data_IF_745957521695
#
_entry.id   IF_745957521695
#
_cell.length_a   1.000
_cell.length_b   1.000
_cell.length_c   1.000
_cell.angle_alpha   90.00
_cell.angle_beta   90.00
_cell.angle_gamma   90.00
#
_symmetry.space_group_name_H-M   'P 1'
#
loop_
_entity.id
_entity.type
_entity.pdbx_description
1 polymer ?
#
# COMPACT_ATOMS: atom_id res chain seq x y z
N UNK A 1 -38.00 35.17 -26.72
CA UNK A 1 -38.03 35.66 -25.24
C UNK A 1 -37.08 35.84 -24.77
N UNK A 2 -35.99 35.48 -24.57
CA UNK A 2 -34.13 34.91 -23.62
C UNK A 2 -33.33 35.40 -23.72
N UNK A 3 -33.28 36.76 -25.20
CA UNK A 3 -31.85 37.00 -24.87
C UNK A 3 -31.32 38.41 -24.39
N UNK A 4 -32.84 38.56 -23.80
CA UNK A 4 -32.63 39.97 -22.94
C UNK A 4 -32.58 39.91 -21.72
N UNK A 5 -32.62 38.74 -20.46
CA UNK A 5 -32.11 38.61 -19.43
C UNK A 5 -30.84 38.27 -19.33
N UNK A 6 -30.18 37.68 -20.01
CA UNK A 6 -28.51 37.44 -19.85
C UNK A 6 -27.82 38.48 -19.93
N UNK A 7 -28.19 39.88 -20.62
CA UNK A 7 -27.46 40.51 -20.83
C UNK A 7 -27.61 41.68 -19.83
N UNK A 8 -28.65 41.64 -19.21
CA UNK A 8 -29.01 42.19 -17.75
C UNK A 8 -28.24 41.95 -16.69
N UNK A 9 -27.88 40.92 -16.58
CA UNK A 9 -27.10 40.25 -15.73
C UNK A 9 -25.63 40.60 -15.76
N UNK A 10 -24.98 40.94 -16.70
CA UNK A 10 -23.93 40.88 -17.30
C UNK A 10 -23.57 42.26 -16.76
N UNK A 11 -24.36 43.34 -16.71
CA UNK A 11 -24.33 44.41 -16.48
C UNK A 11 -24.54 45.07 -15.20
N UNK A 12 -25.17 43.89 -14.76
CA UNK A 12 -25.24 44.49 -12.85
C UNK A 12 -24.31 43.70 -12.23
N UNK A 13 -23.59 42.89 -12.99
CA UNK A 13 -22.21 42.48 -12.55
C UNK A 13 -21.03 43.64 -12.45
N UNK A 14 -21.12 43.79 -13.98
CA UNK A 14 -20.25 44.97 -14.08
C UNK A 14 -20.47 46.39 -13.32
N UNK A 15 -21.68 46.46 -13.26
CA UNK A 15 -22.04 48.08 -11.76
C UNK A 15 -21.60 47.29 -10.87
N UNK A 16 -21.74 46.22 -9.95
CA UNK A 16 -21.53 45.78 -8.76
C UNK A 16 -20.28 45.77 -8.87
N UNK A 17 -19.26 45.01 -9.76
CA UNK A 17 -17.82 45.12 -9.08
C UNK A 17 -17.16 46.61 -9.38
N UNK A 18 -17.77 47.65 -10.49
CA UNK A 18 -17.41 49.31 -10.20
C UNK A 18 -17.59 49.17 -8.73
N UNK A 19 -19.10 49.49 -8.10
CA UNK A 19 -19.49 49.91 -7.11
C UNK A 19 -18.24 49.24 -5.60
N UNK A 20 -18.31 48.06 -6.00
CA UNK A 20 -16.97 47.48 -5.27
C UNK A 20 -15.73 48.09 -5.16
N UNK A 21 -14.82 48.53 -6.65
CA UNK A 21 -14.06 49.08 -6.43
C UNK A 21 -14.14 51.23 -5.77
N UNK A 22 -15.40 51.77 -5.81
CA UNK A 22 -15.53 52.67 -5.88
C UNK A 22 -15.47 52.91 -3.98
N UNK A 23 -15.75 51.68 -3.73
CA UNK A 23 -15.50 51.46 -1.89
C UNK A 23 -14.07 51.14 -1.45
N UNK A 24 -13.12 51.15 -2.11
CA UNK A 24 -11.79 51.12 -2.19
C UNK A 24 -10.90 52.67 -1.96
N UNK A 25 -12.00 53.56 -1.97
CA UNK A 25 -11.29 54.77 -1.35
C UNK A 25 -11.52 55.09 -0.24
N UNK A 26 -12.99 54.37 0.62
CA UNK A 26 -12.96 55.01 2.03
C UNK A 26 -12.35 53.95 3.16
N UNK A 27 -11.03 54.09 3.48
CA UNK A 27 -10.37 52.54 4.48
C UNK A 27 -11.35 52.27 5.16
N UNK A 28 -10.90 50.87 5.07
CA UNK A 28 -11.96 50.02 5.58
C UNK A 28 -10.73 48.89 6.00
N UNK A 29 -10.50 48.08 7.68
CA UNK A 29 -9.56 47.21 7.86
C UNK A 29 -9.28 46.18 6.92
N UNK A 30 -8.09 46.05 6.89
CA UNK A 30 -7.18 44.87 6.01
C UNK A 30 -8.00 43.32 5.99
N UNK A 31 -8.79 43.25 7.20
CA UNK A 31 -8.63 41.89 7.42
C UNK A 31 -10.56 41.27 7.35
N UNK A 32 -10.94 42.24 6.79
CA UNK A 32 -12.48 41.90 6.00
C UNK A 32 -12.36 41.53 4.45
N UNK A 33 -11.39 42.44 4.16
CA UNK A 33 -10.50 42.40 2.40
C UNK A 33 -10.73 41.08 2.08
N UNK A 34 -9.92 40.32 2.88
CA UNK A 34 -8.89 39.28 2.50
C UNK A 34 -10.50 38.19 2.71
N UNK A 35 -11.22 38.53 3.39
CA UNK A 35 -12.32 37.65 4.27
C UNK A 35 -13.37 37.49 2.83
N UNK A 36 -13.32 38.57 2.28
CA UNK A 36 -14.46 38.61 0.86
C UNK A 36 -13.88 38.51 0.45
N UNK A 37 -12.94 38.56 -0.63
CA UNK A 37 -11.66 38.17 -1.55
C UNK A 37 -11.49 36.72 -1.30
N UNK A 38 -11.53 36.08 -0.29
CA UNK A 38 -11.54 34.46 -0.44
C UNK A 38 -13.13 33.67 -0.79
N UNK A 39 -14.18 34.56 -0.40
CA UNK A 39 -15.34 34.36 -0.59
C UNK A 39 -15.88 34.62 -1.89
N UNK A 40 -15.20 35.61 -2.53
CA UNK A 40 -15.85 35.46 -4.36
C UNK A 40 -15.09 34.44 -4.73
N UNK A 41 -13.59 33.88 -4.26
CA UNK A 41 -13.10 32.95 -5.13
C UNK A 41 -13.80 31.59 -5.25
N UNK A 42 -14.07 31.53 -3.56
CA UNK A 42 -15.02 30.75 -3.34
C UNK A 42 -16.05 30.32 -4.65
N UNK A 43 -16.90 31.44 -4.82
CA UNK A 43 -18.34 31.26 -5.26
C UNK A 43 -18.09 30.94 -6.98
N UNK A 44 -16.99 32.01 -7.34
CA UNK A 44 -16.45 31.51 -8.74
C UNK A 44 -16.01 30.30 -8.94
N UNK A 45 -15.57 29.46 -7.85
CA UNK A 45 -14.51 28.28 -8.29
C UNK A 45 -15.83 27.04 -8.04
N UNK A 46 -17.15 27.42 -7.46
CA UNK A 46 -18.53 26.74 -7.39
C UNK A 46 -19.36 26.69 -8.49
N UNK A 47 -19.54 28.29 -8.96
CA UNK A 47 -19.87 28.16 -10.51
C UNK A 47 -19.01 27.53 -11.70
N UNK A 48 -18.07 27.45 -11.70
CA UNK A 48 -17.22 26.52 -12.58
C UNK A 48 -17.42 25.10 -12.44
N UNK A 49 -17.43 24.72 -11.07
CA UNK A 49 -17.88 23.25 -11.35
C UNK A 49 -19.30 22.77 -11.47
N UNK A 50 -20.27 23.73 -10.95
CA UNK A 50 -21.41 23.51 -11.79
C UNK A 50 -21.95 23.84 -13.11
N UNK A 51 -20.88 24.46 -13.92
CA UNK A 51 -21.25 24.95 -15.09
C UNK A 51 -19.91 23.45 -15.59
N UNK A 52 -18.90 22.86 -15.48
CA UNK A 52 -18.56 21.47 -15.89
C UNK A 52 -19.48 20.30 -15.29
N UNK A 53 -20.84 20.07 -14.36
CA UNK A 53 -21.49 19.60 -14.26
C UNK A 53 -22.41 19.05 -15.49
N UNK A 54 -22.51 20.70 -15.51
CA UNK A 54 -23.77 20.93 -16.51
C UNK A 54 -23.59 20.43 -18.21
N UNK A 55 -22.14 20.45 -18.58
CA UNK A 55 -21.31 20.47 -19.75
C UNK A 55 -21.13 18.84 -19.79
N UNK A 56 -21.00 17.89 -18.73
CA UNK A 56 -20.59 16.15 -18.43
C UNK A 56 -22.31 15.78 -18.62
N UNK A 57 -23.67 16.64 -18.00
CA UNK A 57 -24.93 15.89 -18.37
C UNK A 57 -25.32 15.87 -19.90
N UNK A 58 -24.63 17.34 -20.34
CA UNK A 58 -25.42 17.53 -22.08
C UNK A 58 -24.60 16.62 -22.89
N UNK A 59 -23.26 15.93 -22.22
CA UNK A 59 -22.76 15.13 -23.62
C UNK A 59 -22.92 13.39 -22.66
N UNK A 60 -23.87 13.40 -21.54
CA UNK A 60 -24.54 12.02 -21.84
C UNK A 60 -25.79 12.44 -22.26
N UNK A 61 -26.21 12.88 -22.85
CA UNK A 61 -27.43 13.29 -23.41
C UNK A 61 -27.61 13.51 -24.74
N UNK A 62 -26.66 13.84 -24.98
CA UNK A 62 -26.45 13.94 -26.91
C UNK A 62 -25.39 12.61 -27.37
N UNK A 63 -25.26 11.55 -25.80
CA UNK A 63 -24.71 10.65 -26.45
C UNK A 63 -25.69 9.44 -26.80
N UNK A 64 -27.10 9.33 -26.95
CA UNK A 64 -27.87 8.16 -26.98
C UNK A 64 -28.75 8.36 -28.52
N UNK A 65 -27.92 8.40 -29.87
CA UNK A 65 -28.01 7.73 -31.16
C UNK A 65 -26.96 6.77 -31.73
N UNK A 66 -27.36 5.37 -31.36
CA UNK A 66 -26.39 4.19 -32.12
C UNK A 66 -25.53 3.15 -31.43
N UNK A 67 -25.64 2.28 -31.26
CA UNK A 67 -24.92 0.74 -31.62
C UNK A 67 -24.77 0.27 -30.44
N UNK A 68 -26.43 -0.92 -30.60
CA UNK A 68 -26.04 -2.03 -30.30
C UNK A 68 -24.90 -2.59 -29.21
N UNK A 69 -25.60 -3.57 -27.90
CA UNK A 69 -24.78 -4.29 -27.16
C UNK A 69 -23.92 -5.41 -27.73
N UNK A 70 -22.63 -5.63 -27.12
CA UNK A 70 -22.17 -7.12 -26.96
C UNK A 70 -21.26 -7.40 -25.86
N UNK A 71 -21.21 -7.93 -24.33
CA UNK A 71 -21.01 -7.82 -23.34
C UNK A 71 -19.76 -9.18 -23.89
N UNK A 72 -18.33 -9.19 -23.22
CA UNK A 72 -17.74 -9.67 -23.42
C UNK A 72 -16.11 -9.31 -22.47
N UNK A 73 -15.62 -10.24 -21.25
CA UNK A 73 -14.53 -9.78 -20.25
C UNK A 73 -13.40 -10.31 -21.74
N UNK A 74 -12.60 -10.16 -21.80
CA UNK A 74 -10.93 -10.71 -21.99
C UNK A 74 -10.02 -11.01 -21.49
N UNK A 75 -9.91 -12.08 -20.73
CA UNK A 75 -8.74 -12.54 -20.05
C UNK A 75 -7.53 -13.21 -20.95
N UNK A 76 -6.72 -12.26 -21.20
CA UNK A 76 -5.58 -13.20 -21.85
C UNK A 76 -4.98 -13.56 -20.87
N UNK A 77 -5.02 -15.28 -21.51
CA UNK A 77 -3.77 -16.34 -21.30
C UNK A 77 -3.31 -16.04 -22.45
N UNK A 78 -2.01 -16.04 -21.84
CA UNK A 78 -0.79 -16.72 -23.31
C UNK A 78 -0.26 -18.22 -22.45
N UNK A 79 -0.68 -19.49 -23.07
CA UNK A 79 0.08 -20.53 -23.10
C UNK A 79 1.12 -20.86 -23.79
N UNK A 80 2.09 -21.34 -23.75
CA UNK A 80 3.20 -22.01 -24.25
C UNK A 80 3.09 -22.15 -25.78
N UNK A 81 4.14 -21.97 -26.46
CA UNK A 81 4.21 -22.89 -27.99
C UNK A 81 5.99 -22.75 -28.37
N UNK A 82 6.15 -23.75 -28.52
CA UNK A 82 7.49 -24.75 -28.54
C UNK A 82 7.96 -24.33 -30.27
N UNK A 83 8.82 -23.60 -30.64
CA UNK A 83 9.64 -24.12 -31.69
C UNK A 83 11.11 -24.77 -31.97
N UNK A 84 11.60 -25.82 -32.36
CA UNK A 84 13.34 -25.82 -32.15
C UNK A 84 13.93 -25.53 -33.42
N UNK A 85 15.12 -25.44 -33.41
CA UNK A 85 15.93 -25.37 -34.30
C UNK A 85 17.29 -24.80 -33.68
N UNK A 86 18.39 -25.46 -33.96
CA UNK A 86 19.30 -26.51 -34.63
C UNK A 86 20.86 -26.30 -34.35
N UNK A 87 21.57 -27.01 -33.67
CA UNK A 87 23.15 -27.05 -34.08
C UNK A 87 23.88 -27.76 -33.26
N UNK A 88 24.22 -29.09 -33.94
CA UNK A 88 25.06 -30.29 -33.44
C UNK A 88 26.79 -29.63 -33.05
N UNK A 89 27.18 -30.98 -31.59
CA UNK A 89 28.71 -30.51 -31.56
C UNK A 89 28.94 -31.33 -30.38
N UNK A 90 28.82 -32.82 -30.47
CA UNK A 90 29.37 -33.85 -29.59
C UNK A 90 30.61 -34.04 -30.12
N UNK A 91 31.74 -34.19 -28.79
CA UNK A 91 33.02 -35.25 -28.70
C UNK A 91 33.15 -34.46 -27.11
N UNK A 92 33.84 -35.07 -25.95
CA UNK A 92 33.64 -36.78 -25.69
C UNK A 92 34.78 -36.84 -24.63
N UNK A 93 34.85 -38.31 -23.67
CA UNK A 93 35.31 -38.37 -22.71
C UNK A 93 35.38 -38.41 -21.42
N UNK A 94 34.57 -39.52 -20.66
CA UNK A 94 34.86 -39.79 -19.71
C UNK A 94 36.00 -40.45 -19.26
N UNK A 95 36.57 -39.84 -17.98
CA UNK A 95 37.00 -41.25 -16.98
C UNK A 95 37.04 -40.78 -15.53
N UNK A 96 36.89 -41.48 -14.76
CA UNK A 96 36.44 -41.29 -13.36
C UNK A 96 37.63 -41.80 -12.49
N UNK A 97 38.23 -41.13 -10.90
CA UNK A 97 38.90 -40.99 -9.82
C UNK A 97 38.55 -40.42 -8.85
N UNK A 98 38.47 -40.99 -7.57
CA UNK A 98 38.81 -40.86 -6.54
C UNK A 98 38.95 -39.90 -5.96
N UNK A 99 38.40 -39.97 -4.36
CA UNK A 99 38.22 -39.19 -3.52
C UNK A 99 39.42 -38.98 -2.48
N UNK A 100 39.71 -37.33 -1.96
CA UNK A 100 40.37 -37.20 -0.87
C UNK A 100 39.78 -35.97 -0.37
N UNK A 101 39.94 -36.10 0.94
CA UNK A 101 39.53 -34.88 1.79
C UNK A 101 39.90 -33.42 1.55
N UNK A 102 39.45 -32.56 1.30
CA UNK A 102 39.43 -31.70 1.26
C UNK A 102 38.65 -30.24 2.05
N UNK A 103 38.38 -29.63 3.15
CA UNK A 103 37.46 -28.92 3.82
C UNK A 103 37.38 -27.75 3.51
N UNK A 104 36.68 -27.37 2.03
CA UNK A 104 36.43 -25.97 1.97
C UNK A 104 35.24 -25.58 2.26
N UNK A 105 34.70 -24.64 3.36
CA UNK A 105 33.96 -24.11 4.14
C UNK A 105 33.14 -23.51 2.22
N UNK A 106 32.46 -23.74 1.59
CA UNK A 106 31.47 -23.94 0.45
C UNK A 106 30.46 -22.66 0.91
N UNK A 107 30.47 -21.43 0.88
CA UNK A 107 30.00 -20.45 0.60
C UNK A 107 28.98 -21.00 -0.17
N UNK A 108 27.59 -21.61 -0.04
CA UNK A 108 26.52 -22.22 -0.28
C UNK A 108 25.78 -20.58 -1.00
N UNK A 109 25.83 -20.20 -1.73
CA UNK A 109 24.66 -19.29 -2.67
C UNK A 109 22.98 -19.62 -1.81
N UNK A 110 22.53 -18.76 -1.42
CA UNK A 110 21.22 -19.28 -1.12
C UNK A 110 19.96 -19.63 -1.96
N UNK A 111 19.86 -20.84 -2.45
CA UNK A 111 19.07 -21.55 -3.31
C UNK A 111 17.69 -20.40 -3.34
N UNK A 112 17.67 -20.10 -4.54
CA UNK A 112 16.49 -19.60 -4.96
C UNK A 112 15.01 -19.74 -4.47
N UNK A 113 14.89 -19.35 -3.16
CA UNK A 113 13.04 -19.86 -2.24
C UNK A 113 12.72 -20.11 -3.70
N UNK A 114 11.40 -21.11 -3.41
CA UNK A 114 10.66 -21.59 -4.39
C UNK A 114 9.83 -20.53 -4.56
N UNK A 115 8.81 -21.06 -6.17
CA UNK A 115 8.25 -19.93 -6.59
C UNK A 115 7.04 -19.66 -5.76
N UNK A 116 6.73 -18.15 -4.93
CA UNK A 116 5.74 -18.18 -4.14
C UNK A 116 4.31 -19.11 -4.35
N UNK A 117 3.70 -20.02 -3.89
CA UNK A 117 2.74 -20.72 -4.73
C UNK A 117 1.70 -19.66 -3.32
N UNK A 118 0.65 -18.72 -3.68
CA UNK A 118 -0.28 -18.28 -2.87
C UNK A 118 -1.30 -19.63 -1.89
N UNK A 119 -1.12 -19.51 -0.71
CA UNK A 119 -2.52 -20.43 -0.48
C UNK A 119 -3.52 -20.77 -1.19
N UNK A 120 -3.63 -22.13 -1.14
CA UNK A 120 -5.36 -22.45 -2.18
C UNK A 120 -6.19 -22.16 -0.85
N UNK A 121 -7.50 -21.41 -1.66
CA UNK A 121 -8.87 -21.04 -1.52
C UNK A 121 -9.91 -22.41 -1.01
N UNK A 122 -9.58 -22.09 0.71
CA UNK A 122 -10.60 -22.52 1.18
C UNK A 122 -12.00 -22.82 0.56
N UNK A 123 -12.76 -23.54 1.32
CA UNK A 123 -14.46 -24.03 0.97
C UNK A 123 -14.91 -22.44 0.60
N UNK A 124 -15.53 -22.03 -0.46
CA UNK A 124 -16.07 -21.06 -1.01
C UNK A 124 -17.13 -20.48 0.17
N UNK A 125 -17.87 -21.74 0.76
CA UNK A 125 -18.43 -20.85 2.16
C UNK A 125 -17.57 -20.15 3.51
N UNK A 126 -16.38 -20.93 3.19
CA UNK A 126 -15.43 -20.47 4.70
C UNK A 126 -14.99 -18.55 3.77
N UNK A 127 -14.69 -18.88 3.03
CA UNK A 127 -14.02 -17.79 2.21
C UNK A 127 -15.15 -16.83 2.23
N UNK A 128 -16.46 -16.67 1.80
CA UNK A 128 -17.53 -15.70 1.64
C UNK A 128 -17.62 -15.03 2.74
N UNK A 129 -18.01 -16.24 4.21
CA UNK A 129 -18.11 -15.52 5.12
C UNK A 129 -16.87 -14.91 5.84
N UNK A 130 -15.80 -15.15 5.89
CA UNK A 130 -14.80 -14.00 5.98
C UNK A 130 -14.92 -12.77 5.11
N UNK A 131 -15.30 -13.07 3.91
CA UNK A 131 -15.31 -11.41 3.32
C UNK A 131 -16.33 -10.50 3.94
N UNK A 132 -18.07 -11.24 3.94
CA UNK A 132 -18.64 -10.77 4.70
C UNK A 132 -18.71 -10.11 5.88
N UNK A 133 -17.70 -10.38 7.11
CA UNK A 133 -17.37 -10.43 8.10
C UNK A 133 -16.67 -8.83 7.76
N UNK A 134 -15.66 -8.64 7.33
CA UNK A 134 -14.27 -8.17 6.74
C UNK A 134 -14.92 -7.07 6.11
N UNK A 135 -16.38 -6.72 5.35
CA UNK A 135 -17.20 -5.55 4.88
C UNK A 135 -18.01 -4.91 5.69
N UNK A 136 -17.95 -5.84 7.55
CA UNK A 136 -19.28 -5.55 7.83
C UNK A 136 -18.24 -5.04 8.87
N UNK A 137 -17.38 -5.24 9.36
CA UNK A 137 -16.58 -4.67 10.69
C UNK A 137 -16.63 -3.05 11.06
N UNK A 138 -16.65 -2.76 11.99
CA UNK A 138 -16.50 -1.74 12.41
C UNK A 138 -15.93 -1.03 13.93
N UNK A 139 -15.34 -0.50 14.51
CA UNK A 139 -14.49 -0.57 15.23
C UNK A 139 -15.67 -0.46 16.84
N UNK A 140 -16.75 -0.38 16.39
CA UNK A 140 -17.46 -0.94 17.70
C UNK A 140 -18.08 -1.98 18.12
N UNK A 141 -18.21 -2.86 16.97
CA UNK A 141 -18.00 -4.54 16.56
C UNK A 141 -16.91 -5.28 16.35
N UNK A 142 -15.99 -4.70 16.46
CA UNK A 142 -14.28 -5.30 16.22
C UNK A 142 -14.52 -6.68 16.96
N UNK A 143 -14.21 -6.68 18.60
CA UNK A 143 -14.19 -7.62 19.29
C UNK A 143 -15.37 -8.69 19.08
N UNK A 144 -16.73 -8.31 18.88
CA UNK A 144 -17.41 -9.52 18.45
C UNK A 144 -17.49 -10.25 16.77
N UNK A 145 -16.69 -9.48 15.93
CA UNK A 145 -16.22 -9.72 14.55
C UNK A 145 -15.35 -11.23 14.82
N UNK A 146 -14.24 -10.32 15.53
CA UNK A 146 -12.84 -10.69 15.57
C UNK A 146 -13.27 -12.65 16.50
N UNK A 147 -13.86 -12.71 17.21
CA UNK A 147 -14.88 -13.76 17.73
C UNK A 147 -15.54 -14.60 16.64
N UNK A 148 -16.42 -14.31 16.31
CA UNK A 148 -17.26 -14.66 15.01
C UNK A 148 -15.67 -15.20 13.66
N UNK A 149 -14.73 -14.76 13.78
CA UNK A 149 -13.61 -14.90 12.98
C UNK A 149 -12.89 -15.98 13.80
N UNK A 150 -12.54 -15.97 15.13
CA UNK A 150 -11.99 -16.95 15.61
C UNK A 150 -12.77 -18.53 15.65
N UNK A 151 -14.12 -18.44 15.79
CA UNK A 151 -14.28 -19.65 15.74
C UNK A 151 -14.32 -20.52 14.63
N UNK A 152 -14.59 -19.23 13.18
CA UNK A 152 -14.58 -19.84 12.11
C UNK A 152 -13.02 -21.02 11.92
N UNK A 153 -12.17 -19.94 12.65
CA UNK A 153 -11.03 -20.79 11.76
C UNK A 153 -10.12 -21.79 12.73
N UNK A 154 -11.17 -21.98 13.78
CA UNK A 154 -10.92 -23.11 14.84
C UNK A 154 -11.75 -24.26 14.26
N UNK A 155 -13.03 -24.09 13.71
CA UNK A 155 -14.16 -24.93 13.24
C UNK A 155 -13.16 -25.49 12.09
N UNK A 156 -12.82 -24.82 10.91
CA UNK A 156 -12.23 -25.06 9.91
C UNK A 156 -10.95 -25.34 9.38
N UNK A 157 -9.91 -24.82 10.76
CA UNK A 157 -8.60 -24.93 11.03
C UNK A 157 -8.22 -26.36 11.55
N UNK A 158 -9.47 -26.64 12.32
CA UNK A 158 -8.83 -28.17 13.33
C UNK A 158 -9.33 -29.23 12.15
N UNK A 159 -10.59 -29.34 11.66
CA UNK A 159 -10.85 -30.18 10.67
C UNK A 159 -10.64 -30.94 9.69
N UNK A 160 -9.32 -31.80 9.86
CA UNK A 160 -8.97 -32.73 8.79
C UNK A 160 -7.31 -32.98 9.15
N UNK A 161 -6.84 -34.21 9.60
CA UNK A 161 -5.76 -34.37 10.16
C UNK A 161 -6.26 -36.16 10.34
N UNK A 162 -7.16 -36.74 9.77
CA UNK A 162 -7.83 -37.98 9.92
C UNK A 162 -8.18 -38.60 8.76
N UNK A 163 -6.91 -39.39 8.18
CA UNK A 163 -6.85 -40.15 7.37
C UNK A 163 -5.98 -40.14 5.97
N UNK A 164 -4.71 -40.66 6.23
CA UNK A 164 -4.18 -41.31 5.10
C UNK A 164 -2.98 -40.51 4.90
N UNK A 165 -1.45 -41.08 5.18
CA UNK A 165 -0.42 -41.16 4.46
C UNK A 165 0.43 -39.56 3.73
N UNK A 166 1.59 -39.33 4.57
CA UNK A 166 2.33 -39.10 4.48
C UNK A 166 2.83 -38.24 3.12
N UNK A 167 2.99 -37.00 3.49
CA UNK A 167 4.27 -36.07 2.99
C UNK A 167 4.18 -34.83 3.38
N UNK A 168 4.31 -33.87 4.45
CA UNK A 168 4.63 -32.12 5.30
C UNK A 168 3.32 -31.54 4.55
N UNK A 169 1.86 -31.60 5.77
CA UNK A 169 0.29 -31.13 5.29
C UNK A 169 0.55 -30.41 6.75
N UNK A 170 0.99 -29.33 6.28
CA UNK A 170 1.05 -27.81 7.34
C UNK A 170 -0.46 -28.07 7.72
N UNK A 171 -0.64 -27.79 9.38
CA UNK A 171 -1.98 -27.47 10.03
C UNK A 171 -2.67 -26.39 10.29
N UNK A 172 -2.31 -25.34 9.29
CA UNK A 172 -2.80 -23.76 9.37
C UNK A 172 -2.64 -23.85 7.63
N UNK A 173 -3.15 -24.58 6.62
CA UNK A 173 -3.73 -23.67 5.59
C UNK A 173 -4.53 -22.69 5.07
N UNK A 174 -5.82 -22.90 6.02
CA UNK A 174 -7.21 -21.88 6.40
C UNK A 174 -5.94 -20.45 6.97
N UNK A 175 -5.45 -20.81 8.12
CA UNK A 175 -4.72 -19.17 8.89
C UNK A 175 -3.72 -18.16 7.46
N UNK A 176 -3.03 -19.02 7.16
CA UNK A 176 -2.00 -18.70 5.53
C UNK A 176 -2.89 -17.93 4.59
N UNK A 177 -4.12 -18.88 4.61
CA UNK A 177 -5.15 -18.28 3.77
C UNK A 177 -5.84 -16.36 3.78
N UNK A 178 -6.11 -16.91 5.47
CA UNK A 178 -6.45 -15.90 5.64
C UNK A 178 -5.10 -14.94 6.10
N UNK A 179 -4.09 -14.77 6.50
CA UNK A 179 -3.32 -14.03 6.30
C UNK A 179 -2.64 -13.34 4.77
N UNK A 180 -3.02 -14.32 3.88
CA UNK A 180 -2.91 -13.84 2.63
C UNK A 180 -4.07 -12.87 1.91
N UNK A 181 -5.00 -13.47 2.90
CA UNK A 181 -6.70 -12.31 2.17
C UNK A 181 -6.23 -11.12 2.72
N UNK A 182 -6.02 -10.49 3.75
CA UNK A 182 -5.68 -9.75 5.09
C UNK A 182 -4.63 -8.77 4.49
N UNK A 183 -3.32 -9.36 3.87
CA UNK A 183 -2.45 -8.30 3.33
C UNK A 183 -3.07 -7.81 2.19
N UNK A 184 -2.91 -9.47 1.00
CA UNK A 184 -2.94 -9.24 -0.30
C UNK A 184 -3.93 -8.28 -0.64
N UNK A 185 -5.42 -8.51 -0.31
CA UNK A 185 -6.38 -8.02 -0.62
C UNK A 185 -7.14 -6.69 0.12
N UNK A 186 -6.69 -6.72 1.39
CA UNK A 186 -7.35 -5.30 2.77
C UNK A 186 -6.19 -4.46 2.48
N UNK A 187 -5.18 -4.84 2.99
CA UNK A 187 -4.06 -3.85 3.58
C UNK A 187 -3.28 -3.42 2.11
N UNK A 188 -3.30 -3.62 1.71
CA UNK A 188 -2.88 -3.20 0.27
C UNK A 188 -2.95 -1.81 -0.51
N UNK A 189 -4.93 -2.33 -0.31
CA UNK A 189 -5.56 -1.42 -0.97
C UNK A 189 -6.54 -0.50 0.08
N UNK A 190 -6.79 -0.80 1.23
CA UNK A 190 -7.84 0.18 2.34
C UNK A 190 -6.60 0.34 3.25
N UNK A 191 -6.43 1.75 3.25
CA UNK A 191 -5.47 2.85 3.94
C UNK A 191 -6.09 3.19 5.15
N UNK A 192 -7.34 3.21 5.41
CA UNK A 192 -8.20 3.74 6.46
C UNK A 192 -8.91 2.89 7.42
N UNK A 193 -8.47 1.47 7.04
CA UNK A 193 -8.46 0.19 7.99
C UNK A 193 -7.60 -0.05 8.34
N UNK A 194 -6.49 -0.05 8.75
CA UNK A 194 -5.07 -0.37 8.90
C UNK A 194 -5.13 -0.61 10.72
N UNK A 195 -6.04 0.61 11.27
CA UNK A 195 -5.48 0.28 12.62
C UNK A 195 -6.94 -0.79 13.27
N UNK A 196 -7.87 -0.95 12.17
CA UNK A 196 -9.28 -1.85 12.07
C UNK A 196 -8.63 -3.48 12.52
N UNK A 197 -8.01 -3.34 11.65
CA UNK A 197 -7.02 -4.72 11.21
C UNK A 197 -6.22 -5.05 12.03
N UNK A 198 -5.16 -3.97 12.62
CA UNK A 198 -4.29 -4.36 13.80
C UNK A 198 -5.19 -4.86 15.01
N UNK A 199 -6.39 -4.06 14.98
CA UNK A 199 -7.06 -4.63 16.52
C UNK A 199 -8.00 -5.87 16.47
N UNK A 200 -8.22 -6.18 15.01
CA UNK A 200 -8.91 -8.16 14.92
C UNK A 200 -7.27 -8.64 15.42
N UNK A 201 -6.16 -8.43 14.67
CA UNK A 201 -5.36 -9.49 14.60
C UNK A 201 -5.11 -9.47 16.09
N UNK A 202 -5.08 -8.25 16.76
CA UNK A 202 -4.77 -8.40 18.94
C UNK A 202 -5.70 -9.56 18.97
N UNK A 203 -7.05 -9.34 18.62
CA UNK A 203 -8.26 -9.93 19.50
C UNK A 203 -7.57 -11.26 18.84
N UNK A 204 -7.71 -11.72 17.94
CA UNK A 204 -7.19 -13.10 17.22
C UNK A 204 -6.24 -13.77 17.83
N UNK A 205 -5.01 -12.71 18.36
CA UNK A 205 -3.43 -13.26 18.86
C UNK A 205 -3.98 -13.96 20.09
N UNK A 206 -5.34 -13.45 20.98
CA UNK A 206 -4.98 -13.90 22.34
C UNK A 206 -5.75 -15.55 22.28
N UNK A 207 -6.17 -15.95 21.49
CA UNK A 207 -6.78 -16.97 21.15
C UNK A 207 -5.81 -18.14 20.02
N UNK A 208 -5.27 -17.33 19.05
CA UNK A 208 -4.34 -18.37 17.89
C UNK A 208 -2.92 -17.08 18.07
N UNK A 209 -2.05 -17.61 18.50
CA UNK A 209 -0.72 -17.17 19.09
C UNK A 209 0.14 -17.43 17.69
N UNK A 210 -0.46 -17.87 16.90
CA UNK A 210 0.06 -18.06 15.27
C UNK A 210 -0.38 -17.01 14.25
N UNK A 211 -1.30 -16.57 14.57
CA UNK A 211 -1.90 -15.63 13.34
C UNK A 211 -0.81 -14.41 13.23
N UNK A 212 -0.08 -13.97 14.54
CA UNK A 212 0.83 -12.49 13.82
C UNK A 212 1.95 -12.92 13.01
N UNK A 213 2.07 -13.96 13.64
CA UNK A 213 3.27 -14.74 12.70
C UNK A 213 3.11 -15.24 10.96
N UNK A 214 2.27 -15.19 10.85
CA UNK A 214 1.56 -16.11 9.45
C UNK A 214 1.15 -14.05 9.12
N UNK A 215 0.50 -13.50 9.65
CA UNK A 215 0.45 -11.92 9.17
C UNK A 215 1.91 -11.58 8.89
N UNK A 216 2.82 -11.52 9.84
CA UNK A 216 4.18 -10.80 9.48
C UNK A 216 4.85 -11.80 8.05
N UNK A 217 4.82 -12.79 7.77
CA UNK A 217 5.67 -13.67 7.25
C UNK A 217 4.84 -13.17 5.47
N UNK A 218 3.61 -12.92 5.89
CA UNK A 218 2.63 -12.77 4.38
C UNK A 218 2.88 -11.25 3.66
N UNK A 219 2.79 -10.75 5.24
CA UNK A 219 3.31 -8.80 5.07
C UNK A 219 5.07 -8.65 3.97
N UNK A 220 5.90 -9.37 4.52
CA UNK A 220 6.75 -9.18 4.55
C UNK A 220 7.21 -9.63 2.92
N UNK A 221 6.84 -11.27 2.67
CA UNK A 221 6.21 -11.48 1.48
C UNK A 221 6.12 -10.34 0.08
N UNK A 222 4.80 -9.89 0.82
CA UNK A 222 4.49 -8.78 -0.49
C UNK A 222 4.99 -7.77 0.14
N UNK A 223 5.87 -6.87 0.90
CA UNK A 223 6.82 -5.98 1.11
C UNK A 223 8.02 -6.05 0.26
N UNK A 224 8.74 -7.46 0.26
CA UNK A 224 9.97 -8.17 -0.56
C UNK A 224 9.65 -8.13 -2.23
N UNK A 225 8.54 -8.80 -2.45
CA UNK A 225 8.11 -8.76 -3.88
C UNK A 225 8.15 -7.50 -4.34
N UNK A 226 7.40 -6.37 -3.63
CA UNK A 226 7.27 -4.51 -4.47
C UNK A 226 8.57 -4.36 -4.65
N UNK A 227 9.59 -4.26 -3.16
CA UNK A 227 10.64 -3.75 -3.37
C UNK A 227 11.60 -5.14 -4.63
N UNK A 228 11.30 -5.69 -4.61
CA UNK A 228 12.45 -6.44 -5.43
C UNK A 228 11.93 -6.40 -7.35
N UNK A 229 10.51 -5.88 -7.20
CA UNK A 229 10.04 -5.45 -8.64
C UNK A 229 9.62 -3.38 -8.64
N UNK A 230 10.49 -3.10 -7.97
CA UNK A 230 10.54 -1.53 -8.49
C UNK A 230 11.51 -1.46 -9.43
N UNK A 231 11.41 -0.59 -10.76
CA UNK A 231 11.60 -0.23 -11.76
C UNK A 231 12.23 1.05 -11.55
N UNK A 232 13.70 1.21 -11.98
CA UNK A 232 14.30 2.52 -12.30
C UNK A 232 13.80 3.32 -12.89
N UNK A 233 13.20 2.97 -14.45
CA UNK A 233 12.67 3.95 -15.41
C UNK A 233 11.55 4.21 -15.41
N UNK A 234 10.92 3.57 -14.62
CA UNK A 234 9.33 3.83 -14.62
C UNK A 234 8.66 3.52 -13.35
N UNK A 235 8.09 4.80 -13.12
CA UNK A 235 7.56 5.32 -11.31
C UNK A 235 5.65 4.98 -12.21
N UNK A 236 6.07 3.75 -10.94
CA UNK A 236 4.64 3.05 -10.77
C UNK A 236 3.39 3.40 -9.55
N UNK A 237 2.76 4.62 -9.62
CA UNK A 237 1.86 5.25 -8.52
C UNK A 237 0.92 4.18 -7.61
N UNK A 238 0.87 3.08 -8.47
CA UNK A 238 -0.09 1.88 -7.76
C UNK A 238 0.71 1.26 -6.87
N UNK A 239 2.06 0.89 -7.61
CA UNK A 239 3.42 -0.25 -6.08
C UNK A 239 3.55 1.26 -5.12
N UNK A 240 4.25 2.18 -5.57
CA UNK A 240 4.36 3.25 -4.40
C UNK A 240 3.28 2.86 -3.25
N UNK A 241 1.76 3.45 -4.03
CA UNK A 241 0.75 3.63 -2.46
C UNK A 241 0.80 2.25 -2.18
N UNK A 242 0.50 0.81 -2.53
CA UNK A 242 0.79 -0.24 -1.77
C UNK A 242 1.65 -0.74 -1.14
N UNK A 243 2.61 -0.08 -0.96
CA UNK A 243 4.23 -0.11 -0.31
C UNK A 243 4.13 0.85 0.61
N UNK A 244 3.27 1.57 0.33
CA UNK A 244 3.25 2.52 1.29
C UNK A 244 2.06 2.40 2.66
N UNK A 245 1.01 1.86 1.82
CA UNK A 245 0.05 0.98 2.79
C UNK A 245 0.39 -0.41 4.05
N UNK A 246 1.58 -1.04 3.31
CA UNK A 246 1.88 -2.24 3.60
C UNK A 246 2.98 -1.67 4.78
N UNK A 247 3.77 -0.01 4.57
CA UNK A 247 5.08 -0.06 5.45
C UNK A 247 3.91 0.85 6.86
N UNK A 248 2.65 1.00 6.35
CA UNK A 248 1.87 1.66 7.94
C UNK A 248 1.82 0.59 8.66
N UNK A 249 0.68 -0.30 7.73
CA UNK A 249 0.47 -1.48 8.61
C UNK A 249 1.56 -2.37 9.32
N UNK A 250 2.64 -2.12 8.77
CA UNK A 250 4.00 -2.76 9.54
C UNK A 250 4.63 -2.34 10.63
N UNK A 251 4.77 -0.68 10.50
CA UNK A 251 4.37 -0.52 11.96
C UNK A 251 3.51 -0.66 12.74
N UNK A 252 2.46 -0.87 12.72
CA UNK A 252 1.13 -1.16 13.60
C UNK A 252 1.18 -2.36 14.09
N UNK A 253 1.73 -3.07 13.93
CA UNK A 253 1.20 -4.74 14.19
C UNK A 253 3.07 -5.05 15.01
N UNK A 254 3.77 -4.37 14.59
CA UNK A 254 5.36 -4.70 15.07
C UNK A 254 5.95 -3.28 16.33
N UNK A 255 6.51 -2.09 15.84
CA UNK A 255 7.21 -1.62 16.33
C UNK A 255 5.92 -0.63 17.43
N UNK A 256 4.60 -0.57 16.88
CA UNK A 256 3.67 0.13 17.93
C UNK A 256 2.99 -0.81 19.21
N UNK A 257 3.58 -2.50 18.86
CA UNK A 257 3.67 -3.34 19.66
C UNK A 257 4.84 -3.58 20.55
N UNK A 258 5.87 -2.96 20.70
CA UNK A 258 6.81 -3.24 20.76
C UNK A 258 7.92 -4.64 20.84
N UNK A 259 7.79 -4.67 19.66
CA UNK A 259 8.13 -6.02 18.49
C UNK A 259 9.06 -5.40 17.63
N UNK A 260 10.32 -5.72 17.60
CA UNK A 260 11.50 -5.51 17.00
C UNK A 260 11.30 -5.72 15.74
N UNK A 261 11.88 -5.29 14.35
CA UNK A 261 12.29 -5.50 13.05
C UNK A 261 13.47 -6.36 12.95
N UNK A 262 13.32 -7.48 12.62
CA UNK A 262 14.85 -8.03 12.73
C UNK A 262 15.28 -7.70 11.35
N UNK A 263 16.30 -7.15 11.56
CA UNK A 263 17.89 -6.57 10.74
C UNK A 263 17.66 -7.95 9.26
N UNK A 264 17.53 -9.56 9.51
CA UNK A 264 17.29 -10.57 8.47
C UNK A 264 15.89 -10.00 8.01
N UNK A 265 14.99 -9.54 8.40
CA UNK A 265 14.05 -9.69 7.76
C UNK A 265 13.75 -8.71 6.92
N UNK A 266 14.36 -7.27 7.28
CA UNK A 266 14.74 -6.07 6.67
C UNK A 266 15.16 -4.99 7.23
N UNK A 267 16.21 -4.83 6.78
CA UNK A 267 17.23 -3.48 7.01
C UNK A 267 16.85 -2.29 6.65
N UNK A 268 15.86 -1.72 7.53
CA UNK A 268 15.50 -0.13 6.48
C UNK A 268 16.24 1.00 6.31
N UNK A 269 17.51 0.71 6.83
CA UNK A 269 19.17 1.75 6.62
C UNK A 269 19.54 0.82 5.36
N UNK A 270 19.62 -0.33 5.16
CA UNK A 270 20.07 -0.51 4.16
C UNK A 270 19.58 -0.15 2.70
N UNK A 271 18.32 -0.41 3.21
CA UNK A 271 16.92 -0.03 1.94
C UNK A 271 17.43 1.14 1.64
N UNK A 272 17.72 2.51 2.82
CA UNK A 272 17.30 4.19 2.27
C UNK A 272 18.92 4.26 1.16
N UNK A 273 19.97 3.83 2.01
CA UNK A 273 21.29 3.59 0.62
C UNK A 273 21.10 2.97 -0.36
N UNK A 274 20.45 1.95 -0.51
CA UNK A 274 20.16 0.79 -2.32
C UNK A 274 19.53 2.04 -2.74
N UNK A 275 18.24 2.98 -2.11
CA UNK A 275 16.99 3.31 -2.81
C UNK A 275 17.88 4.85 -3.52
N UNK A 276 18.47 5.08 -2.46
CA UNK A 276 19.67 6.40 -2.51
C UNK A 276 20.64 6.05 -4.30
N UNK A 277 21.36 5.16 -3.69
CA UNK A 277 21.83 4.58 -5.32
C UNK A 277 21.91 4.47 -6.53
N UNK A 278 20.15 3.69 -6.07
CA UNK A 278 19.41 3.52 -7.45
C UNK A 278 18.89 4.71 -8.22
N UNK A 279 18.25 5.52 -7.78
CA UNK A 279 18.27 7.20 -8.27
C UNK A 279 16.51 7.28 -7.50
N UNK A 280 16.17 8.03 -8.21
CA UNK A 280 15.25 8.71 -7.64
C UNK A 280 13.88 8.32 -7.76
N UNK A 281 13.56 7.28 -8.32
CA UNK A 281 12.29 6.66 -8.88
C UNK A 281 12.21 5.73 -7.66
N UNK A 282 12.97 4.65 -7.53
CA UNK A 282 13.08 3.71 -6.00
C UNK A 282 13.12 4.69 -4.73
N UNK A 283 13.71 5.85 -4.96
CA UNK A 283 13.90 6.84 -3.49
C UNK A 283 12.75 7.06 -2.84
N UNK A 284 11.46 7.41 -3.92
CA UNK A 284 10.31 7.83 -4.17
C UNK A 284 9.06 7.02 -3.75
N UNK A 285 9.89 5.51 -3.69
CA UNK A 285 8.66 4.22 -3.56
C UNK A 285 9.65 3.96 -1.59
N UNK A 286 10.81 3.92 -1.83
CA UNK A 286 11.53 3.18 -0.75
C UNK A 286 11.74 4.43 0.74
N UNK A 287 11.60 5.95 0.63
CA UNK A 287 11.64 6.98 1.60
C UNK A 287 9.96 6.54 2.32
N UNK A 288 9.04 6.92 1.64
CA UNK A 288 7.39 6.98 2.12
C UNK A 288 7.27 5.83 3.21
N UNK A 289 7.62 4.50 2.26
CA UNK A 289 7.81 3.46 3.28
C UNK A 289 8.17 3.39 4.64
N UNK A 290 9.55 2.97 4.54
CA UNK A 290 10.38 3.62 5.73
C UNK A 290 9.71 4.39 6.94
N UNK A 291 9.05 5.92 6.07
CA UNK A 291 8.30 6.82 6.86
C UNK A 291 7.49 6.80 7.63
N UNK A 292 6.60 5.53 6.75
CA UNK A 292 5.26 4.86 7.42
C UNK A 292 5.72 3.69 8.46
N UNK A 293 6.48 2.70 8.46
CA UNK A 293 7.06 1.94 9.56
C UNK A 293 7.61 2.62 10.39
N UNK A 294 7.97 3.83 10.47
CA UNK A 294 8.58 4.77 11.54
C UNK A 294 7.50 4.98 12.06
N UNK A 295 6.75 5.60 11.85
CA UNK A 295 5.43 6.32 12.44
C UNK A 295 4.70 5.31 13.38
N UNK A 296 4.38 3.96 13.76
CA UNK A 296 4.45 3.41 14.40
C UNK A 296 5.09 3.04 15.64
N UNK A 297 6.80 3.50 15.83
CA UNK A 297 7.55 3.73 16.57
C UNK A 297 7.51 4.84 17.72
N UNK A 298 6.50 6.05 17.24
CA UNK A 298 6.41 6.80 17.99
C UNK A 298 5.34 6.47 19.07
N UNK A 299 4.26 5.60 18.99
CA UNK A 299 3.53 4.73 19.88
C UNK A 299 3.79 4.37 20.73
N UNK A 300 5.26 4.21 20.38
CA UNK A 300 5.92 2.82 21.26
C UNK A 300 6.71 2.84 22.09
N UNK A 301 6.48 2.19 23.53
CA UNK A 301 7.40 2.84 24.79
C UNK A 301 8.58 2.48 24.13
N UNK A 302 9.17 1.36 23.66
CA UNK A 302 10.39 1.17 23.19
C UNK A 302 10.96 1.52 22.12
N UNK A 303 10.69 1.73 21.37
CA UNK A 303 11.02 1.99 19.88
C UNK A 303 10.81 3.65 19.85
N UNK A 304 9.86 4.55 20.45
CA UNK A 304 9.93 5.95 21.15
C UNK A 304 11.65 6.65 20.81
N UNK A 305 11.72 8.08 20.56
CA UNK A 305 13.00 8.59 21.05
C UNK A 305 13.36 8.91 22.03
N UNK A 306 14.39 8.91 22.65
CA UNK A 306 15.58 8.57 22.04
C UNK A 306 16.30 7.38 21.88
N UNK A 307 15.59 5.67 21.07
CA UNK A 307 15.92 4.66 21.16
C UNK A 307 16.79 4.74 19.97
N UNK A 308 18.03 4.23 19.78
CA UNK A 308 18.88 4.18 19.01
C UNK A 308 18.57 3.55 17.61
N UNK A 309 18.38 2.51 17.57
CA UNK A 309 17.49 2.07 16.62
C UNK A 309 16.39 2.91 15.52
N UNK A 310 15.86 3.24 16.54
CA UNK A 310 15.14 4.64 15.74
C UNK A 310 15.85 5.73 15.06
N UNK A 311 16.31 6.41 16.08
CA UNK A 311 17.29 7.01 15.98
C UNK A 311 18.37 7.32 14.65
N UNK A 312 18.78 6.25 14.56
CA UNK A 312 20.03 6.06 13.20
C UNK A 312 18.97 6.33 12.44
N UNK A 313 17.83 5.17 12.16
CA UNK A 313 16.88 5.64 10.87
C UNK A 313 16.83 7.12 10.50
N UNK A 314 16.66 8.32 11.24
CA UNK A 314 15.99 9.22 11.14
C UNK A 314 17.30 10.20 11.45
N UNK A 315 18.33 9.52 11.79
CA UNK A 315 19.61 10.14 11.14
C UNK A 315 20.46 10.15 9.40
N UNK A 316 19.59 9.17 9.09
CA UNK A 316 19.98 8.88 7.89
C UNK A 316 18.86 9.66 6.87
N UNK A 317 17.66 9.90 7.74
CA UNK A 317 16.54 10.33 6.90
C UNK A 317 16.94 11.89 6.50
N UNK A 318 17.86 12.29 7.71
CA UNK A 318 18.47 14.13 8.02
C UNK A 318 19.45 13.77 6.65
N UNK A 319 19.90 13.06 6.57
CA UNK A 319 21.24 13.32 5.67
C UNK A 319 21.09 13.16 4.17
N UNK A 320 19.91 11.87 3.78
CA UNK A 320 18.85 12.45 2.58
C UNK A 320 18.53 13.78 2.54
N UNK A 321 17.60 13.91 3.77
CA UNK A 321 17.02 15.68 3.43
C UNK A 321 17.88 16.94 3.17
N UNK A 322 19.38 16.94 3.11
CA UNK A 322 20.11 18.02 3.09
C UNK A 322 20.98 17.54 1.67
N UNK A 323 20.76 16.47 1.08
CA UNK A 323 21.21 16.23 -0.51
C UNK A 323 20.48 16.93 -1.17
N UNK A 324 21.23 17.78 -2.33
CA UNK A 324 21.02 18.84 -3.07
C UNK A 324 20.00 17.79 -4.16
N UNK A 325 19.92 16.91 -4.98
CA UNK A 325 19.34 15.65 -5.40
C UNK A 325 18.04 15.06 -5.10
N UNK A 326 18.17 14.97 -3.83
CA UNK A 326 16.52 14.92 -3.52
C UNK A 326 15.30 15.47 -3.95
N UNK A 327 14.30 14.95 -3.94
CA UNK A 327 12.81 15.47 -4.58
C UNK A 327 12.13 16.15 -3.62
N UNK A 328 11.26 17.07 -4.05
CA UNK A 328 10.85 18.07 -2.70
C UNK A 328 9.63 17.18 -2.23
N UNK A 329 8.94 16.24 -2.80
CA UNK A 329 8.39 15.00 -2.39
C UNK A 329 8.56 14.50 -1.02
N UNK A 330 10.03 13.97 -1.12
CA UNK A 330 10.79 12.87 -0.60
C UNK A 330 10.71 14.45 1.14
N UNK A 331 11.57 15.75 0.76
CA UNK A 331 11.82 16.25 1.42
C UNK A 331 10.55 16.57 2.72
N UNK A 332 9.49 16.79 2.00
CA UNK A 332 7.79 16.73 2.41
C UNK A 332 7.91 15.77 3.47
N UNK A 333 8.30 14.69 3.37
CA UNK A 333 7.87 13.35 3.84
C UNK A 333 8.37 13.17 5.37
N UNK A 334 9.90 13.52 5.18
CA UNK A 334 11.08 13.37 5.79
C UNK A 334 10.77 14.44 6.80
N UNK A 335 10.31 16.35 6.54
CA UNK A 335 9.87 16.81 7.13
C UNK A 335 8.56 16.26 8.03
N UNK A 336 7.94 16.11 7.80
CA UNK A 336 6.37 15.51 8.21
C UNK A 336 6.64 14.45 9.31
N UNK A 337 7.99 13.44 9.11
CA UNK A 337 8.01 12.64 9.79
C UNK A 337 8.89 13.03 11.45
N UNK A 338 10.08 14.29 10.98
CA UNK A 338 10.10 14.71 12.59
C UNK A 338 8.94 16.07 13.15
N UNK A 339 8.69 16.43 12.44
CA UNK A 339 7.30 17.10 13.15
C UNK A 339 6.60 15.88 14.11
N UNK A 340 6.47 14.80 13.69
CA UNK A 340 5.57 13.86 14.50
C UNK A 340 6.66 13.32 15.69
N UNK A 341 7.86 13.30 15.59
CA UNK A 341 8.82 12.30 16.83
C UNK A 341 9.24 13.82 17.51
N UNK A 342 9.12 15.13 17.02
CA UNK A 342 9.52 16.36 18.41
C UNK A 342 8.29 17.00 18.81
#
# INVERSE_FOLDING_TARGET
MLPNHIANADILVKQLVAAANQKLLIGQPHHQLQNQQQHALHLQQQQHQHHQQQQLLHRLTTGHLGGTYQSGLQIANIAVGSSMTSASGAIGGQLPTGGILGGALQLTCPTPDPPYKPPEQPEEIVSDRVYFLFNNVTKANAKEKSNELISLLEEHGATKSSGSTSVVSEPSHLLSWFAHYLVSKRVVMEHTFHELFSTIVDYVQDRIPEIRLKVMDELMRNIKSLLRNIRIDKDDASARSALKNLGSFLGMISLARNKPLLHDEINLKDLLFEAYHKGPVPQRHVVPFVAKVLRGAVDSIVFALPNPYTMAIIRVLRELYAMPEVTNCIRFEVNYLYIIFC
#
